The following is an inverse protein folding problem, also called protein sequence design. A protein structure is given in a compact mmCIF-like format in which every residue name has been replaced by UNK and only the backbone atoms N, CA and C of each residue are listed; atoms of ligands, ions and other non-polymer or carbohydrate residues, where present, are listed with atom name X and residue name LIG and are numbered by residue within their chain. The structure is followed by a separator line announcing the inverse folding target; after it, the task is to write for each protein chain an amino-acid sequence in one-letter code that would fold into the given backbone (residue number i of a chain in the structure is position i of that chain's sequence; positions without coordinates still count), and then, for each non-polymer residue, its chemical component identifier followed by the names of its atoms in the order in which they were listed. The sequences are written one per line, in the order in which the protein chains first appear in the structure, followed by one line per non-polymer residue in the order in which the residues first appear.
data_IF_863937494267
#
_entry.id   IF_863937494267
#
_cell.length_a   1.000
_cell.length_b   1.000
_cell.length_c   1.000
_cell.angle_alpha   90.00
_cell.angle_beta   90.00
_cell.angle_gamma   90.00
#
_symmetry.space_group_name_H-M   'P 1'
#
loop_
_entity.id
_entity.type
_entity.pdbx_description
1 polymer ?
#
# COMPACT_ATOMS: atom_id res chain seq x y z
N UNK A 1 -3.22 21.77 19.10
CA UNK A 1 -2.78 21.59 17.36
C UNK A 1 -2.92 20.30 17.15
N UNK A 2 -3.80 19.99 15.83
CA UNK A 2 -3.63 18.50 15.21
C UNK A 2 -2.44 18.65 14.43
N UNK A 3 -1.72 18.29 14.24
CA UNK A 3 -0.56 17.84 13.43
C UNK A 3 -1.32 17.64 11.98
N UNK A 4 -0.93 18.35 10.60
CA UNK A 4 -1.62 18.07 9.85
C UNK A 4 -0.35 17.52 9.13
N UNK A 5 -0.52 16.74 8.62
CA UNK A 5 0.88 15.72 7.74
C UNK A 5 0.45 15.86 6.07
N UNK A 6 1.29 16.85 4.84
CA UNK A 6 1.21 16.28 3.69
C UNK A 6 2.05 14.87 3.44
N UNK A 7 1.10 14.20 3.36
CA UNK A 7 1.13 12.74 2.73
C UNK A 7 1.46 12.73 0.99
N UNK A 8 2.68 12.70 0.37
CA UNK A 8 2.90 12.32 -0.90
C UNK A 8 2.74 10.64 -1.14
N UNK A 9 1.63 10.77 -2.51
CA UNK A 9 1.29 9.65 -2.90
C UNK A 9 2.22 8.64 -3.50
N UNK A 10 3.15 9.28 -3.99
CA UNK A 10 4.58 8.36 -4.37
C UNK A 10 5.18 7.97 -3.22
N UNK A 11 4.74 7.28 -2.71
CA UNK A 11 5.46 6.59 -1.35
C UNK A 11 6.71 6.08 -2.38
N UNK A 12 7.81 6.01 -1.79
CA UNK A 12 9.10 5.96 -2.30
C UNK A 12 8.61 3.66 -2.45
N UNK A 13 8.30 3.24 -1.94
CA UNK A 13 8.13 1.93 -1.90
C UNK A 13 7.28 1.56 -3.14
N UNK A 14 6.21 2.28 -3.48
CA UNK A 14 5.20 2.25 -4.96
C UNK A 14 5.47 3.16 -5.85
N UNK A 15 6.80 3.75 -5.61
CA UNK A 15 6.51 5.32 -6.72
C UNK A 15 7.48 4.61 -7.51
N UNK A 16 6.73 3.84 -8.95
CA UNK A 16 6.88 3.64 -9.97
C UNK A 16 8.40 3.56 -11.00
N UNK A 17 9.12 2.87 -9.94
CA UNK A 17 10.79 2.46 -10.00
C UNK A 17 11.64 4.30 -10.52
N UNK A 18 10.51 5.06 -10.11
CA UNK A 18 10.60 6.78 -10.09
C UNK A 18 12.04 6.65 -8.60
N UNK A 19 11.60 6.49 -7.75
CA UNK A 19 12.57 6.22 -6.41
C UNK A 19 13.77 5.03 -6.56
N UNK A 20 14.71 5.49 -5.64
CA UNK A 20 15.94 4.32 -5.83
C UNK A 20 15.87 2.96 -4.26
N UNK A 21 14.05 3.42 -4.02
CA UNK A 21 13.24 2.97 -2.66
C UNK A 21 12.35 2.13 -3.20
N UNK A 22 11.89 2.10 -4.50
CA UNK A 22 10.34 1.70 -5.21
C UNK A 22 11.18 0.34 -4.83
N UNK A 23 9.46 -0.40 -4.60
CA UNK A 23 9.90 -2.36 -4.96
C UNK A 23 9.73 -2.24 -6.53
N UNK A 24 10.21 -3.23 -7.23
CA UNK A 24 10.68 -3.10 -8.43
C UNK A 24 8.59 -4.44 -8.69
N UNK A 25 8.54 -4.95 -7.44
CA UNK A 25 7.15 -5.72 -7.83
C UNK A 25 6.21 -4.93 -7.58
N UNK A 26 5.99 -3.93 -7.08
CA UNK A 26 4.77 -2.56 -7.09
C UNK A 26 4.85 -1.69 -7.98
N UNK A 27 5.63 -2.02 -9.29
CA UNK A 27 5.86 -1.33 -10.56
C UNK A 27 4.59 -0.93 -11.58
N UNK A 28 3.56 -2.13 -10.85
CA UNK A 28 2.30 -2.72 -11.73
C UNK A 28 0.83 -2.25 -11.16
N UNK A 29 1.36 -1.86 -9.26
CA UNK A 29 0.45 -1.32 -8.19
C UNK A 29 -0.76 -0.32 -8.89
N UNK A 30 -1.86 -0.52 -8.53
CA UNK A 30 -2.76 0.75 -8.99
C UNK A 30 -2.43 2.37 -8.56
N UNK A 31 -2.22 3.67 -9.03
CA UNK A 31 -1.74 4.44 -9.14
C UNK A 31 -2.67 5.36 -8.15
N UNK A 32 -3.89 4.71 -7.89
CA UNK A 32 -5.15 5.82 -7.64
C UNK A 32 -5.38 4.96 -6.21
N UNK A 33 -4.59 3.54 -5.96
CA UNK A 33 -4.65 3.21 -4.56
C UNK A 33 -2.81 3.57 -3.54
N UNK A 34 -2.26 3.81 -4.22
CA UNK A 34 -1.08 4.11 -3.30
C UNK A 34 -1.61 5.38 -2.38
N UNK A 35 -2.50 6.51 -2.46
CA UNK A 35 -2.82 7.45 -1.05
C UNK A 35 -3.10 6.44 -0.22
N UNK A 36 -3.76 5.10 -0.47
CA UNK A 36 -4.21 4.49 1.18
C UNK A 36 -2.70 3.83 1.66
N UNK A 37 -1.67 2.92 0.63
CA UNK A 37 -0.50 2.95 1.39
C UNK A 37 0.62 3.92 1.52
N UNK A 38 0.11 5.00 1.50
CA UNK A 38 1.01 6.65 1.75
C UNK A 38 0.47 6.86 3.15
N UNK A 39 -0.42 6.69 3.32
CA UNK A 39 -1.31 7.13 4.56
C UNK A 39 -1.08 5.73 5.47
N UNK A 40 -1.43 4.78 5.42
CA UNK A 40 -1.00 3.90 6.40
C UNK A 40 0.45 3.91 6.53
N UNK A 41 1.22 3.95 6.11
CA UNK A 41 2.61 3.98 6.41
C UNK A 41 3.12 5.12 6.67
N UNK A 42 2.87 6.17 6.48
CA UNK A 42 3.17 7.53 7.37
C UNK A 42 2.66 7.91 8.71
N UNK A 43 1.07 6.95 9.16
CA UNK A 43 0.29 7.19 10.47
C UNK A 43 1.46 6.31 11.58
N UNK A 44 1.50 7.80 12.29
CA UNK A 44 2.01 6.45 13.34
C UNK A 44 1.16 5.42 14.11
N UNK A 45 0.22 5.27 14.09
CA UNK A 45 -0.96 3.94 13.65
C UNK A 45 -0.47 2.75 13.16
N UNK A 46 0.42 3.06 11.78
CA UNK A 46 0.17 1.90 10.85
C UNK A 46 -0.86 1.08 10.56
N UNK A 47 -2.50 1.94 10.36
CA UNK A 47 -3.33 0.95 10.20
C UNK A 47 -3.19 0.04 9.57
N UNK A 48 -4.46 -1.00 9.77
CA UNK A 48 -4.70 -3.09 8.81
C UNK A 48 -5.50 -1.81 8.15
N UNK A 49 -4.86 -2.33 6.25
CA UNK A 49 -5.74 -1.75 5.59
C UNK A 49 -6.54 -3.26 5.18
N UNK A 50 -8.19 -2.88 5.59
CA UNK A 50 -8.78 -3.67 5.05
C UNK A 50 -9.14 -3.66 3.69
N UNK A 51 -9.07 -5.11 3.35
CA UNK A 51 -9.60 -5.36 1.09
C UNK A 51 -10.04 -6.11 1.35
N UNK A 52 -11.35 -6.28 0.43
CA UNK A 52 -12.49 -7.20 0.60
C UNK A 52 -12.44 -8.43 -0.53
N UNK A 53 -12.03 -7.88 -2.10
CA UNK A 53 -12.08 -8.96 -2.89
C UNK A 53 -11.23 -8.00 -3.83
N UNK A 54 -10.35 -7.24 -3.87
CA UNK A 54 -9.67 -6.41 -5.24
C UNK A 54 -8.22 -7.59 -5.28
N UNK A 55 -8.29 -8.00 -6.65
CA UNK A 55 -7.60 -8.66 -7.45
C UNK A 55 -6.01 -7.78 -7.17
N UNK A 56 -6.26 -6.66 -7.50
CA UNK A 56 -4.85 -6.07 -7.59
C UNK A 56 -4.21 -6.05 -6.15
N UNK A 57 -4.94 -5.40 -5.38
CA UNK A 57 -4.43 -5.32 -3.77
C UNK A 57 -3.77 -7.29 -3.42
N UNK A 58 -4.44 -7.97 -3.55
CA UNK A 58 -4.12 -9.72 -3.96
C UNK A 58 -2.89 -10.24 -4.56
N UNK A 59 -2.44 -9.52 -5.47
CA UNK A 59 -1.78 -9.71 -6.50
C UNK A 59 -0.38 -9.59 -5.82
N UNK A 60 -0.29 -7.81 -5.40
CA UNK A 60 0.36 -7.15 -4.55
C UNK A 60 1.10 -7.46 -3.58
N UNK A 61 0.10 -8.43 -2.66
CA UNK A 61 -0.05 -8.01 -1.33
C UNK A 61 1.30 -8.73 -0.54
N UNK A 62 2.01 -9.37 -0.89
CA UNK A 62 3.71 -10.21 -0.40
C UNK A 62 4.46 -8.92 -0.58
N UNK A 63 4.31 -7.80 -1.88
CA UNK A 63 5.63 -6.99 -1.86
C UNK A 63 5.01 -5.74 -0.82
N UNK A 64 3.71 -5.44 -1.23
CA UNK A 64 3.03 -4.81 -0.12
C UNK A 64 3.16 -4.87 1.68
N UNK A 65 2.97 -6.17 1.98
CA UNK A 65 3.64 -6.32 3.32
C UNK A 65 5.15 -6.27 3.57
N UNK A 66 5.92 -6.32 2.98
CA UNK A 66 7.52 -6.66 2.91
C UNK A 66 7.82 -5.11 2.92
N UNK A 67 7.10 -4.17 2.28
CA UNK A 67 7.18 -3.03 2.83
C UNK A 67 6.94 -2.25 3.83
N UNK A 68 6.59 -3.26 4.95
CA UNK A 68 5.45 -2.74 6.23
C UNK A 68 4.75 -2.41 5.98
N UNK A 69 3.47 -1.89 4.86
CA UNK A 69 2.10 -2.23 5.17
C UNK A 69 1.23 -3.66 5.74
N UNK A 70 0.38 -3.52 6.81
CA UNK A 70 -0.15 -3.66 7.27
C UNK A 70 -1.44 -4.66 6.68
N UNK A 71 -1.77 -5.67 5.95
CA UNK A 71 -2.72 -5.92 5.09
C UNK A 71 -4.05 -7.18 5.63
N UNK A 72 -4.87 -7.06 5.55
CA UNK A 72 -6.11 -7.90 5.98
C UNK A 72 -7.34 -8.42 4.94
N UNK A 73 -7.09 -9.47 3.87
CA UNK A 73 -8.29 -9.65 3.19
C UNK A 73 -9.49 -10.00 4.11
N UNK A 74 -10.62 -9.58 3.89
CA UNK A 74 -12.06 -9.99 4.62
C UNK A 74 -12.66 -11.63 4.04
N UNK A 75 -12.47 -11.28 2.68
CA UNK A 75 -13.32 -12.76 1.91
C UNK A 75 -11.45 -13.28 0.81
N UNK A 76 -10.57 -14.00 1.58
CA UNK A 76 -9.65 -14.40 0.95
C UNK A 76 -10.13 -15.83 0.25
N UNK A 77 -10.98 -16.26 0.54
CA UNK A 77 -11.73 -17.56 -0.29
C UNK A 77 -12.31 -17.01 -1.67
N UNK A 78 -12.24 -15.58 -2.06
CA UNK A 78 -12.42 -15.24 -3.62
C UNK A 78 -11.48 -15.00 -3.97
N UNK A 79 -10.22 -14.60 -3.96
CA UNK A 79 -8.88 -14.44 -4.69
C UNK A 79 -8.19 -15.27 -4.63
N UNK A 80 -8.48 -16.67 -4.62
CA UNK A 80 -8.17 -17.90 -5.26
C UNK A 80 -8.43 -18.46 -6.35
#
# INVERSE_FOLDING_TARGET
MKKAFVVDANVPIVANLRAPHADPDLARFDPSDRKYVAVAIASASNPVILNAVDTDWWRHRTALERNGLRLRFLCPQHME
#
